data_IF_840696944115
#
_entry.id   IF_840696944115
#
_cell.length_a   1.000
_cell.length_b   1.000
_cell.length_c   1.000
_cell.angle_alpha   90.00
_cell.angle_beta   90.00
_cell.angle_gamma   90.00
#
_symmetry.space_group_name_H-M   'P 1'
#
loop_
_entity.id
_entity.type
_entity.pdbx_description
1 polymer ?
#
# COMPACT_ATOMS: atom_id res chain seq x y z
N UNK A 1 -0.35 49.06 -17.99
CA UNK A 1 -0.63 48.29 -16.63
C UNK A 1 -0.47 46.43 -16.65
N UNK A 2 0.72 46.47 -16.28
CA UNK A 2 1.22 44.77 -16.24
C UNK A 2 0.20 43.84 -15.75
N UNK A 3 -0.11 43.09 -16.12
CA UNK A 3 -1.55 42.20 -15.45
C UNK A 3 -0.80 41.60 -13.70
N UNK A 4 -1.34 42.06 -12.91
CA UNK A 4 -0.74 41.18 -11.53
C UNK A 4 -1.90 39.60 -11.64
N UNK A 5 -1.85 39.33 -12.65
CA UNK A 5 -2.62 37.80 -12.66
C UNK A 5 -1.87 36.35 -12.43
N UNK A 6 -0.41 36.70 -11.88
CA UNK A 6 0.58 35.33 -11.83
C UNK A 6 0.54 35.20 -10.35
N UNK A 7 0.14 35.80 -9.47
CA UNK A 7 -0.05 34.88 -7.76
C UNK A 7 -0.88 34.67 -7.47
N UNK A 8 -2.22 35.13 -7.56
CA UNK A 8 -3.38 34.21 -7.33
C UNK A 8 -3.12 33.25 -7.76
N UNK A 9 -3.59 33.34 -9.07
CA UNK A 9 -3.64 32.07 -9.95
C UNK A 9 -2.88 30.80 -10.04
N UNK A 10 -1.16 31.14 -9.61
CA UNK A 10 -0.49 30.55 -9.15
C UNK A 10 -0.67 29.47 -8.03
N UNK A 11 -1.02 30.15 -6.59
CA UNK A 11 -1.57 29.93 -5.33
C UNK A 11 -2.88 28.84 -5.44
N UNK A 12 -3.68 29.24 -6.79
CA UNK A 12 -4.73 28.45 -6.78
C UNK A 12 -4.75 27.19 -7.65
N UNK A 13 -3.55 27.24 -8.33
CA UNK A 13 -2.97 25.68 -8.62
C UNK A 13 -2.64 25.08 -7.65
N UNK A 14 -1.56 25.41 -7.34
CA UNK A 14 -1.28 24.86 -6.38
C UNK A 14 -2.24 24.14 -5.04
N UNK A 15 -2.94 25.15 -4.90
CA UNK A 15 -4.19 24.66 -4.05
C UNK A 15 -4.89 23.32 -4.21
N UNK A 16 -5.64 23.86 -5.52
CA UNK A 16 -6.05 22.82 -6.48
C UNK A 16 -5.42 21.30 -6.57
N UNK A 17 -3.91 21.18 -6.89
CA UNK A 17 -3.24 20.22 -7.15
C UNK A 17 -2.82 19.49 -5.67
N UNK A 18 -2.91 20.34 -4.08
CA UNK A 18 -2.78 19.37 -2.87
C UNK A 18 -4.38 18.94 -2.55
N UNK A 19 -5.31 19.68 -2.79
CA UNK A 19 -6.78 19.11 -2.89
C UNK A 19 -6.72 17.56 -3.09
N UNK A 20 -6.06 17.40 -5.10
CA UNK A 20 -6.41 16.22 -5.31
C UNK A 20 -5.85 15.34 -4.72
N UNK A 21 -4.24 15.79 -3.94
CA UNK A 21 -3.07 14.63 -3.45
C UNK A 21 -3.73 14.46 -2.23
N UNK A 22 -4.70 15.34 -1.52
CA UNK A 22 -5.30 14.93 -0.18
C UNK A 22 -6.65 14.15 -0.60
N UNK A 23 -7.52 13.97 -1.34
CA UNK A 23 -8.72 13.00 -1.96
C UNK A 23 -7.68 11.62 -2.38
N UNK A 24 -6.71 11.23 -2.76
CA UNK A 24 -6.03 10.31 -3.15
C UNK A 24 -4.99 9.87 -1.97
N UNK A 25 -4.45 10.90 -0.90
CA UNK A 25 -4.46 10.37 0.22
C UNK A 25 -5.43 9.79 1.45
N UNK A 26 -6.55 10.42 1.29
CA UNK A 26 -8.06 10.33 1.67
C UNK A 26 -8.58 8.84 1.38
N UNK A 27 -8.52 8.59 -0.04
CA UNK A 27 -8.61 6.80 -0.56
C UNK A 27 -7.61 6.48 0.11
N UNK A 28 -6.66 6.50 -0.27
CA UNK A 28 -5.26 5.75 0.40
C UNK A 28 -5.34 5.22 1.94
N UNK A 29 -5.86 6.26 2.99
CA UNK A 29 -5.66 5.97 4.25
C UNK A 29 -7.63 5.38 5.01
N UNK A 30 -7.88 5.16 3.90
CA UNK A 30 -9.70 4.97 4.04
C UNK A 30 -10.07 6.09 5.00
N UNK A 31 -9.66 7.78 5.04
CA UNK A 31 -10.06 8.51 5.78
C UNK A 31 -11.79 8.87 4.90
N UNK A 32 -12.21 9.12 6.36
CA UNK A 32 -13.45 9.97 5.76
C UNK A 32 -14.03 10.83 6.74
N UNK A 33 -14.71 11.74 6.61
CA UNK A 33 -14.95 12.94 7.42
C UNK A 33 -16.45 12.76 8.34
N UNK A 34 -16.28 13.75 9.19
CA UNK A 34 -18.05 13.75 9.42
C UNK A 34 -18.34 14.48 8.85
N UNK A 35 -18.14 15.73 8.40
CA UNK A 35 -18.83 17.18 7.69
C UNK A 35 -17.40 18.08 6.88
N UNK A 36 -18.10 18.80 6.21
CA UNK A 36 -17.35 19.46 5.35
C UNK A 36 -16.30 20.40 6.10
N UNK A 37 -16.67 20.78 7.48
CA UNK A 37 -15.72 21.97 7.84
C UNK A 37 -14.78 21.35 8.86
N UNK A 38 -15.09 19.53 9.21
CA UNK A 38 -13.70 18.65 9.66
C UNK A 38 -12.71 18.41 8.30
N UNK A 39 -13.45 18.29 7.18
CA UNK A 39 -12.54 18.47 5.58
C UNK A 39 -11.79 19.41 5.72
N UNK A 40 -12.43 20.65 5.56
CA UNK A 40 -11.37 21.63 5.39
C UNK A 40 -10.55 21.60 6.55
N UNK A 41 -10.66 21.54 7.73
CA UNK A 41 -9.63 21.81 8.92
C UNK A 41 -8.71 20.41 8.76
N UNK A 42 -8.96 19.32 8.13
CA UNK A 42 -8.47 17.89 7.96
C UNK A 42 -7.30 18.46 6.58
N UNK A 43 -7.96 19.14 5.67
CA UNK A 43 -6.98 19.46 4.58
C UNK A 43 -6.12 20.43 4.81
N UNK A 44 -6.32 21.32 5.50
CA UNK A 44 -5.46 22.59 5.78
C UNK A 44 -4.35 22.12 6.81
N UNK A 45 -4.50 21.33 7.83
CA UNK A 45 -3.50 20.32 8.46
C UNK A 45 -2.38 19.40 7.71
N UNK A 46 -2.84 18.57 6.54
CA UNK A 46 -2.54 17.91 5.69
C UNK A 46 -1.44 19.05 4.60
N UNK A 47 -2.19 19.91 3.97
CA UNK A 47 -1.11 21.10 3.55
C UNK A 47 -0.24 21.40 4.58
N UNK A 48 -0.36 21.77 5.34
CA UNK A 48 1.03 21.93 6.29
C UNK A 48 1.87 20.70 5.96
N UNK A 49 1.39 19.71 6.87
CA UNK A 49 2.23 18.65 7.17
C UNK A 49 3.31 17.87 5.62
N UNK A 50 2.51 18.29 4.64
CA UNK A 50 2.80 18.25 3.07
C UNK A 50 3.90 19.07 2.91
N UNK A 51 3.92 20.35 3.08
CA UNK A 51 5.12 21.21 2.77
C UNK A 51 6.11 21.12 4.10
N UNK A 52 5.88 20.50 4.85
CA UNK A 52 6.79 20.34 5.79
C UNK A 52 7.67 19.42 5.32
N UNK A 53 7.10 18.15 5.16
CA UNK A 53 7.68 16.60 4.15
C UNK A 53 8.57 17.57 2.69
N UNK A 54 7.91 18.14 2.24
CA UNK A 54 8.85 19.06 0.93
C UNK A 54 9.70 19.37 1.32
N UNK A 55 9.55 20.61 1.75
CA UNK A 55 10.57 20.99 2.18
C UNK A 55 12.18 20.15 3.29
N UNK A 56 11.56 19.42 4.00
CA UNK A 56 12.40 18.35 4.80
C UNK A 56 13.36 17.80 3.34
N UNK A 57 12.56 17.52 2.38
CA UNK A 57 13.61 16.64 1.37
C UNK A 57 15.08 17.36 0.88
N UNK A 58 14.25 19.13 0.70
CA UNK A 58 15.38 19.82 -0.06
C UNK A 58 16.32 20.64 1.11
N UNK A 59 16.31 19.82 2.05
CA UNK A 59 17.42 20.48 3.28
C UNK A 59 18.53 19.63 3.32
N UNK A 60 19.52 19.63 4.04
CA UNK A 60 20.68 18.98 4.07
C UNK A 60 20.56 17.80 4.79
N UNK A 61 21.26 16.51 4.41
CA UNK A 61 21.56 15.17 4.12
C UNK A 61 20.73 15.16 6.11
N UNK A 62 19.35 14.10 6.34
CA UNK A 62 19.19 13.88 7.18
C UNK A 62 19.28 12.46 7.70
N UNK A 63 19.27 11.93 8.62
CA UNK A 63 19.69 10.41 9.06
C UNK A 63 18.20 9.63 9.20
N UNK A 64 16.77 10.46 8.50
CA UNK A 64 16.00 9.87 8.57
C UNK A 64 15.00 10.35 7.21
N UNK A 65 14.19 9.80 6.88
CA UNK A 65 13.34 10.41 6.01
C UNK A 65 11.83 10.57 6.06
N UNK A 66 11.76 11.92 6.13
CA UNK A 66 9.99 12.39 6.17
C UNK A 66 9.31 11.89 4.95
N UNK A 67 7.88 10.93 4.90
CA UNK A 67 6.98 10.43 4.05
C UNK A 67 5.55 10.54 4.71
N UNK A 68 4.77 10.89 3.37
CA UNK A 68 3.41 10.71 3.94
C UNK A 68 3.07 9.25 4.41
N UNK A 69 2.08 9.48 5.57
CA UNK A 69 1.71 8.36 6.39
C UNK A 69 0.14 8.59 6.61
N UNK A 70 -0.29 7.40 7.21
CA UNK A 70 -1.85 7.47 7.74
C UNK A 70 -2.16 8.92 8.89
N UNK A 71 -1.01 9.50 9.35
CA UNK A 71 -1.64 10.57 9.94
C UNK A 71 -1.24 12.48 9.60
N UNK A 72 -0.95 12.10 8.89
CA UNK A 72 -0.65 13.82 7.53
C UNK A 72 -1.87 14.39 7.55
N UNK A 73 -2.74 14.34 8.52
CA UNK A 73 -4.09 15.20 8.30
C UNK A 73 -4.21 15.50 10.10
N UNK A 74 -3.40 14.65 11.36
CA UNK A 74 -2.99 15.58 12.75
C UNK A 74 -1.87 16.28 12.87
N UNK A 75 -2.32 17.43 13.27
CA UNK A 75 -1.39 18.19 14.30
C UNK A 75 -0.37 17.45 15.13
N UNK A 76 0.44 18.50 15.79
CA UNK A 76 1.54 17.20 16.79
C UNK A 76 0.43 16.97 17.92
N UNK A 77 -0.80 17.88 18.57
CA UNK A 77 -1.33 17.53 20.07
C UNK A 77 -2.57 16.63 19.91
N UNK A 78 -3.48 16.46 18.32
CA UNK A 78 -3.58 15.14 18.27
C UNK A 78 -2.95 14.07 18.09
N UNK A 79 -2.06 14.28 16.89
CA UNK A 79 -0.60 12.80 16.62
C UNK A 79 -0.36 12.19 18.23
N UNK A 80 0.04 13.11 19.50
CA UNK A 80 0.50 12.47 20.43
C UNK A 80 -0.85 11.93 21.82
N UNK A 81 -1.99 12.42 21.17
CA UNK A 81 -3.42 11.78 21.77
C UNK A 81 -3.49 10.63 22.21
N UNK A 82 -3.69 9.84 23.09
CA UNK A 82 -4.01 8.28 23.73
C UNK A 82 -4.48 7.85 22.24
N UNK A 83 -5.86 8.19 21.46
CA UNK A 83 -6.42 7.19 20.88
C UNK A 83 -5.52 7.14 19.43
N UNK A 84 -5.03 8.21 19.16
CA UNK A 84 -3.87 8.21 18.21
C UNK A 84 -2.66 6.84 17.88
N UNK A 85 -1.93 7.34 19.57
CA UNK A 85 -1.19 6.02 19.80
C UNK A 85 -1.13 4.68 19.65
N UNK A 86 -2.26 3.95 20.18
CA UNK A 86 -3.11 2.88 19.88
C UNK A 86 -3.51 2.55 18.24
N UNK A 87 -3.66 3.52 17.54
CA UNK A 87 -4.03 3.61 16.01
C UNK A 87 -3.36 2.65 15.12
N UNK A 88 -3.68 1.64 14.76
CA UNK A 88 -2.73 0.42 14.16
C UNK A 88 -2.54 1.09 13.11
N UNK A 89 -1.76 0.83 12.27
CA UNK A 89 -0.56 0.92 11.11
C UNK A 89 -1.37 0.39 10.13
N UNK A 90 -2.38 1.49 9.18
CA UNK A 90 -3.67 1.00 8.07
C UNK A 90 -2.35 1.64 7.09
N UNK A 91 -2.26 0.74 6.06
CA UNK A 91 -1.28 0.50 4.86
C UNK A 91 -2.20 1.38 3.76
N UNK A 92 -2.40 2.08 2.84
CA UNK A 92 -2.44 2.73 1.83
C UNK A 92 -3.51 1.38 0.98
N UNK A 93 -4.89 1.76 1.03
CA UNK A 93 -5.89 0.91 0.62
C UNK A 93 -6.10 0.50 -0.91
N UNK A 94 -5.95 1.90 -1.62
CA UNK A 94 -6.29 1.54 -3.12
C UNK A 94 -6.04 2.00 -4.44
N UNK A 95 -4.41 2.48 -4.03
CA UNK A 95 -2.99 2.51 -5.17
C UNK A 95 -3.38 1.43 -5.66
N UNK A 96 -3.32 0.41 -5.16
CA UNK A 96 -2.46 -0.79 -4.92
C UNK A 96 -3.28 -1.73 -5.64
N UNK A 97 -4.14 -2.02 -6.13
CA UNK A 97 -4.98 -3.47 -6.54
C UNK A 97 -5.63 -2.91 -8.01
N UNK A 98 -5.42 -2.15 -8.48
CA UNK A 98 -5.60 -1.81 -10.07
C UNK A 98 -4.30 -2.42 -10.54
N UNK A 99 -4.49 -3.20 -11.57
CA UNK A 99 -3.18 -4.13 -11.77
C UNK A 99 -2.57 -4.60 -11.17
N UNK A 100 -2.85 -5.12 -9.93
CA UNK A 100 -1.81 -5.35 -9.00
C UNK A 100 -2.12 -6.90 -8.29
N UNK A 101 -3.29 -7.17 -9.16
CA UNK A 101 -4.25 -8.68 -8.64
C UNK A 101 -3.45 -9.42 -9.96
N UNK A 102 -3.80 -10.59 -9.68
CA UNK A 102 -3.54 -11.54 -10.99
C UNK A 102 -5.39 -11.96 -10.61
N UNK A 103 -5.80 -12.97 -11.77
CA UNK A 103 -7.23 -13.31 -11.61
C UNK A 103 -7.02 -14.47 -10.49
N UNK A 104 -8.23 -14.45 -9.87
CA UNK A 104 -8.99 -15.15 -8.81
C UNK A 104 -8.39 -16.75 -8.96
N UNK A 105 -7.60 -17.31 -8.16
CA UNK A 105 -7.99 -18.59 -8.52
C UNK A 105 -8.22 -19.67 -7.35
N UNK A 106 -8.58 -20.81 -8.13
CA UNK A 106 -9.68 -21.39 -7.19
C UNK A 106 -8.52 -22.96 -6.94
N UNK A 107 -8.58 -23.34 -5.22
CA UNK A 107 -7.92 -24.00 -4.62
C UNK A 107 -8.41 -25.35 -4.78
N UNK A 108 -9.71 -25.37 -5.35
CA UNK A 108 -10.30 -26.71 -5.28
C UNK A 108 -10.79 -27.08 -4.22
N UNK A 109 -10.01 -28.85 -4.14
CA UNK A 109 -10.21 -29.56 -3.28
C UNK A 109 -9.01 -30.06 -2.36
N UNK A 110 -7.98 -28.82 -2.85
CA UNK A 110 -6.16 -29.35 -2.33
C UNK A 110 -6.42 -28.63 -0.63
N UNK A 111 -6.79 -27.75 -0.29
CA UNK A 111 -6.76 -28.22 1.57
C UNK A 111 -5.85 -26.76 1.68
N UNK A 112 -5.24 -26.13 0.64
CA UNK A 112 -4.12 -25.08 1.01
C UNK A 112 -4.26 -24.10 0.61
N UNK A 113 -5.58 -23.39 1.27
CA UNK A 113 -5.56 -22.18 1.43
C UNK A 113 -4.92 -21.37 1.53
N UNK A 114 -3.93 -21.32 2.59
CA UNK A 114 -2.77 -20.47 3.03
C UNK A 114 -1.86 -20.27 2.06
N UNK A 115 -1.86 -21.65 1.04
CA UNK A 115 -0.66 -20.74 -0.19
C UNK A 115 -1.18 -20.08 -0.80
N UNK A 116 -2.89 -20.24 -1.31
CA UNK A 116 -3.26 -19.61 -1.95
C UNK A 116 -2.98 -18.33 -1.70
N UNK A 117 -3.88 -17.56 -0.15
CA UNK A 117 -3.58 -16.57 0.22
C UNK A 117 -1.85 -15.90 0.25
N UNK A 118 -0.69 -16.45 0.58
CA UNK A 118 0.27 -15.84 0.84
C UNK A 118 0.66 -16.02 -0.91
N UNK A 119 0.52 -16.31 -2.19
CA UNK A 119 0.87 -16.17 -3.09
C UNK A 119 0.30 -15.40 -3.62
N UNK A 120 -1.29 -14.93 -3.52
CA UNK A 120 -1.46 -13.70 -4.25
C UNK A 120 -1.51 -12.71 -2.93
N UNK A 121 -0.68 -12.64 -1.70
CA UNK A 121 -0.13 -11.57 -1.09
C UNK A 121 0.79 -11.38 -1.87
N UNK A 122 1.88 -12.35 -1.73
CA UNK A 122 3.17 -11.98 -2.55
C UNK A 122 3.35 -11.43 -4.20
N UNK A 123 2.24 -12.18 -4.70
CA UNK A 123 2.07 -11.26 -6.17
C UNK A 123 1.45 -10.12 -6.23
N UNK A 124 0.92 -9.67 -5.10
CA UNK A 124 0.20 -8.18 -4.81
C UNK A 124 1.72 -7.22 -5.30
N UNK A 125 2.41 -7.86 -4.03
CA UNK A 125 3.67 -7.14 -3.32
C UNK A 125 4.59 -6.85 -4.55
N UNK A 126 4.67 -8.06 -5.18
CA UNK A 126 5.89 -7.62 -6.26
C UNK A 126 5.43 -7.14 -7.72
N UNK A 127 4.21 -6.63 -7.52
CA UNK A 127 2.88 -5.72 -8.64
C UNK A 127 3.65 -4.40 -8.44
N UNK A 128 3.50 -4.29 -6.96
CA UNK A 128 3.48 -3.25 -6.12
C UNK A 128 4.84 -2.22 -5.74
N UNK A 129 5.54 -3.08 -5.57
CA UNK A 129 7.01 -2.79 -5.15
C UNK A 129 8.50 -2.88 -6.63
N UNK A 130 7.71 -4.05 -7.58
CA UNK A 130 8.55 -3.86 -8.53
C UNK A 130 8.30 -3.85 -9.78
N UNK A 131 6.53 -3.58 -9.81
CA UNK A 131 6.05 -2.86 -11.02
C UNK A 131 5.44 -3.84 -11.98
N UNK A 132 5.82 -5.30 -11.74
CA UNK A 132 5.62 -6.55 -12.23
C UNK A 132 4.66 -7.43 -11.76
N UNK A 133 3.68 -7.69 -12.37
CA UNK A 133 2.69 -8.64 -11.94
C UNK A 133 2.93 -10.29 -12.52
N UNK A 134 3.48 -11.21 -11.76
CA UNK A 134 3.62 -12.44 -12.12
C UNK A 134 2.67 -13.18 -11.00
N UNK A 135 2.05 -13.96 -11.94
CA UNK A 135 1.41 -15.45 -11.36
C UNK A 135 2.64 -15.98 -11.59
N UNK A 136 2.62 -16.78 -9.72
CA UNK A 136 3.33 -17.82 -9.01
C UNK A 136 2.41 -19.12 -8.75
N UNK A 137 3.54 -20.07 -8.36
CA UNK A 137 2.62 -21.11 -8.32
C UNK A 137 2.46 -21.31 -6.82
N UNK A 138 1.36 -21.96 -6.30
CA UNK A 138 0.99 -22.43 -4.91
C UNK A 138 1.79 -23.68 -4.98
N UNK A 139 1.85 -24.73 -5.91
CA UNK A 139 2.96 -25.87 -5.93
C UNK A 139 3.40 -25.96 -5.30
N UNK A 140 4.40 -24.83 -5.96
CA UNK A 140 6.30 -24.54 -5.58
C UNK A 140 6.16 -24.21 -4.22
N UNK A 141 5.17 -23.39 -3.59
CA UNK A 141 5.13 -23.32 -2.35
C UNK A 141 5.01 -24.54 -1.55
N UNK A 142 4.11 -25.09 -1.76
CA UNK A 142 3.76 -26.43 -0.93
C UNK A 142 4.47 -27.27 -0.77
N UNK A 143 5.53 -27.77 -1.98
CA UNK A 143 6.66 -28.50 -1.90
C UNK A 143 7.46 -28.33 -1.26
N UNK A 144 8.21 -27.02 -1.12
CA UNK A 144 8.83 -26.36 -0.38
C UNK A 144 8.61 -26.17 1.27
N UNK A 145 7.38 -26.02 1.37
CA UNK A 145 7.60 -25.62 3.06
C UNK A 145 7.41 -26.94 3.51
N UNK A 146 8.56 -27.34 3.73
CA UNK A 146 8.86 -28.46 4.47
C UNK A 146 8.76 -28.63 6.12
N UNK A 147 8.95 -27.16 6.54
CA UNK A 147 8.39 -26.23 7.58
C UNK A 147 7.91 -27.72 9.09
N UNK A 148 8.42 -27.31 10.27
CA UNK A 148 8.34 -27.85 11.50
C UNK A 148 6.95 -28.28 11.46
N UNK A 149 5.69 -27.66 10.94
CA UNK A 149 4.33 -28.08 11.63
C UNK A 149 4.06 -30.09 10.94
N UNK A 150 4.51 -30.53 11.47
CA UNK A 150 4.68 -32.11 11.68
C UNK A 150 3.21 -32.24 12.01
N UNK A 151 2.56 -31.03 12.47
CA UNK A 151 1.13 -31.27 13.14
C UNK A 151 -0.22 -31.00 11.65
N UNK A 152 0.55 -30.10 10.88
CA UNK A 152 -0.48 -30.13 9.67
C UNK A 152 -0.77 -30.82 9.17
N UNK A 153 -1.89 -31.85 8.36
CA UNK A 153 -2.45 -32.69 8.39
C UNK A 153 -2.14 -32.70 6.81
N UNK A 154 -1.84 -31.61 5.89
CA UNK A 154 -1.45 -31.90 4.58
C UNK A 154 0.52 -31.39 4.10
N UNK A 155 0.37 -32.62 3.76
CA UNK A 155 2.26 -32.46 3.12
C UNK A 155 1.63 -32.48 1.38
N UNK A 156 2.70 -32.04 0.97
CA UNK A 156 2.59 -31.69 -0.76
C UNK A 156 3.27 -33.17 -0.71
N UNK A 157 2.61 -34.20 -1.43
CA UNK A 157 2.54 -35.79 -1.41
C UNK A 157 2.70 -36.14 -3.20
N UNK A 158 3.79 -36.13 -3.46
CA UNK A 158 3.55 -37.01 -5.25
C UNK A 158 2.91 -36.66 -6.03
N UNK A 159 2.35 -35.28 -6.68
CA UNK A 159 1.79 -34.78 -7.29
C UNK A 159 0.51 -34.71 -7.19
N UNK A 160 -0.26 -34.70 -6.20
CA UNK A 160 -1.91 -34.07 -5.77
C UNK A 160 -1.81 -32.90 -4.71
N UNK A 161 -2.57 -31.84 -5.12
CA UNK A 161 -2.80 -31.36 -6.49
C UNK A 161 -2.25 -30.85 -7.41
N UNK A 162 -2.45 -31.50 -8.67
CA UNK A 162 -2.37 -31.12 -9.96
C UNK A 162 -3.37 -30.38 -10.44
N UNK A 163 -3.29 -29.30 -10.39
CA UNK A 163 -4.00 -27.67 -10.71
C UNK A 163 -3.14 -26.99 -10.98
N UNK A 164 -1.84 -27.44 -10.50
CA UNK A 164 -0.82 -26.62 -10.60
C UNK A 164 0.46 -26.24 -11.71
N UNK A 165 0.06 -27.06 -12.48
CA UNK A 165 1.46 -26.52 -13.73
C UNK A 165 0.69 -25.53 -15.16
N UNK A 166 0.74 -24.84 -15.01
CA UNK A 166 2.55 -23.57 -14.63
C UNK A 166 2.18 -22.60 -13.50
N UNK A 167 3.05 -22.16 -13.53
CA UNK A 167 3.22 -20.75 -13.70
C UNK A 167 5.07 -20.45 -13.62
N UNK A 168 5.10 -21.60 -14.85
CA UNK A 168 6.73 -21.10 -15.79
C UNK A 168 6.55 -20.23 -16.87
N UNK A 169 7.46 -18.64 -16.46
CA UNK A 169 8.78 -18.71 -17.53
C UNK A 169 9.79 -18.61 -17.48
N UNK A 170 10.46 -18.43 -15.93
CA UNK A 170 11.32 -18.34 -15.10
C UNK A 170 11.32 -16.93 -14.52
N UNK A 171 11.17 -17.01 -13.11
CA UNK A 171 11.76 -15.97 -12.52
C UNK A 171 13.13 -17.34 -11.55
N UNK A 172 14.19 -16.94 -11.62
CA UNK A 172 14.97 -17.71 -11.18
C UNK A 172 15.80 -16.80 -9.51
N UNK A 173 15.38 -17.63 -8.81
CA UNK A 173 15.67 -16.79 -7.43
C UNK A 173 17.01 -16.95 -7.33
N UNK A 174 17.95 -16.30 -7.93
CA UNK A 174 19.20 -16.19 -7.46
C UNK A 174 20.44 -15.93 -6.32
N UNK A 175 20.46 -16.64 -4.85
CA UNK A 175 20.88 -16.54 -3.40
C UNK A 175 22.52 -16.52 -3.42
#
# INVERSE_FOLDING_TARGET
>A
MAFLASQVTCRTLQDASMYERHEEWMSCYGKVYKDPREREKRFRIFKENMNYIETSKNAAIKPYKLVINQFADLNNEEFIAPKNIFKGMILCRPLFLKGAVTPVKDQGHCGFCWAFYDVASTEGILALTAGKLISLSEQELVDCDRGQDANYPYKGVDGKCNANEEANPAATITG
#
